data_IF_230128959731
#
_entry.id   IF_230128959731
#
_cell.length_a   1.000
_cell.length_b   1.000
_cell.length_c   1.000
_cell.angle_alpha   90.00
_cell.angle_beta   90.00
_cell.angle_gamma   90.00
#
_symmetry.space_group_name_H-M   'P 1'
#
loop_
_entity.id
_entity.type
_entity.pdbx_description
1 polymer ?
#
# COMPACT_ATOMS: atom_id res chain seq x y z
N UNK A 1 11.68 -3.54 32.17
CA UNK A 1 10.38 -4.09 31.55
C UNK A 1 10.12 -3.39 30.60
N UNK A 2 10.97 -1.68 29.88
CA UNK A 2 11.50 -1.41 28.92
C UNK A 2 12.20 -1.64 27.65
N UNK A 3 12.69 -2.47 28.23
CA UNK A 3 13.74 -3.45 27.14
C UNK A 3 12.77 -4.62 25.52
N UNK A 4 11.34 -5.37 26.83
CA UNK A 4 10.90 -5.93 26.41
C UNK A 4 9.90 -5.39 25.53
N UNK A 5 8.98 -4.57 25.60
CA UNK A 5 8.49 -3.64 25.05
C UNK A 5 9.00 -3.32 23.80
N UNK A 6 10.13 -2.62 23.82
CA UNK A 6 11.00 -2.16 22.60
C UNK A 6 11.35 -3.11 21.71
N UNK A 7 11.65 -4.30 21.96
CA UNK A 7 11.77 -5.49 21.22
C UNK A 7 10.76 -5.78 20.80
N UNK A 8 9.88 -6.23 21.10
CA UNK A 8 8.33 -6.67 20.40
C UNK A 8 7.63 -5.56 19.76
N UNK A 9 7.83 -4.02 19.98
CA UNK A 9 7.81 -3.00 19.02
C UNK A 9 8.40 -3.64 17.44
N UNK A 10 9.96 -3.16 17.66
CA UNK A 10 10.59 -3.67 16.76
C UNK A 10 10.44 -4.31 15.75
N UNK A 11 10.25 -6.21 16.91
CA UNK A 11 9.42 -7.24 15.46
C UNK A 11 8.48 -6.78 15.25
N UNK A 12 7.86 -6.43 15.87
CA UNK A 12 6.50 -5.62 14.90
C UNK A 12 6.31 -5.48 13.66
N UNK A 13 7.22 -4.14 13.77
CA UNK A 13 7.76 -3.27 12.55
C UNK A 13 8.27 -3.69 11.42
N UNK A 14 9.29 -4.62 11.64
CA UNK A 14 9.84 -5.71 11.20
C UNK A 14 8.96 -6.32 10.41
N UNK A 15 8.06 -7.07 10.90
CA UNK A 15 6.95 -8.22 10.30
C UNK A 15 6.06 -7.58 9.29
N UNK A 16 5.68 -5.70 9.91
CA UNK A 16 5.05 -5.20 9.37
C UNK A 16 5.64 -4.53 8.17
N UNK A 17 6.90 -4.59 8.17
CA UNK A 17 7.54 -3.97 6.51
C UNK A 17 7.64 -4.71 5.92
N UNK A 18 7.91 -6.77 6.01
CA UNK A 18 7.85 -7.82 5.06
C UNK A 18 6.41 -7.87 4.56
N UNK A 19 5.40 -7.53 5.41
CA UNK A 19 4.15 -8.44 5.18
C UNK A 19 3.38 -7.66 4.31
N UNK A 20 3.89 -5.84 4.49
CA UNK A 20 3.55 -4.61 3.26
C UNK A 20 4.26 -4.96 2.24
N UNK A 21 5.44 -5.27 2.08
CA UNK A 21 6.62 -5.99 0.80
C UNK A 21 6.04 -6.50 0.30
N UNK A 22 5.68 -7.91 0.59
CA UNK A 22 4.97 -9.33 0.43
C UNK A 22 3.65 -8.71 -0.50
N UNK A 23 2.78 -8.01 0.46
CA UNK A 23 1.73 -7.47 -0.09
C UNK A 23 1.61 -6.68 -1.21
N UNK A 24 2.17 -5.93 -1.35
CA UNK A 24 2.51 -5.10 -2.32
C UNK A 24 2.60 -5.70 -3.69
N UNK A 25 4.14 -6.67 -3.77
CA UNK A 25 4.47 -7.60 -4.88
C UNK A 25 3.01 -8.10 -5.18
N UNK A 26 2.38 -8.89 -4.39
CA UNK A 26 1.43 -10.05 -4.59
C UNK A 26 0.29 -9.15 -5.18
N UNK A 27 0.02 -8.35 -4.79
CA UNK A 27 -1.38 -7.25 -5.52
C UNK A 27 -1.10 -6.62 -6.96
N UNK A 28 0.39 -5.79 -7.39
CA UNK A 28 0.60 -6.02 -8.46
C UNK A 28 1.05 -7.35 -9.22
N UNK A 29 1.24 -8.24 -8.71
CA UNK A 29 1.48 -9.58 -9.90
C UNK A 29 -0.31 -9.76 -10.05
N UNK A 30 -1.31 -10.00 -9.30
CA UNK A 30 -2.45 -10.18 -9.37
C UNK A 30 -3.41 -9.14 -10.20
N UNK A 31 -2.87 -8.01 -10.08
CA UNK A 31 -2.90 -6.78 -11.45
C UNK A 31 -2.87 -6.68 -12.70
N UNK A 32 -1.33 -7.42 -12.75
CA UNK A 32 -0.46 -7.42 -13.70
C UNK A 32 -1.20 -9.01 -14.69
N UNK A 33 -1.40 -9.91 -13.93
CA UNK A 33 -2.41 -11.43 -14.62
C UNK A 33 -3.69 -10.52 -14.67
N UNK A 34 -4.68 -9.75 -13.86
CA UNK A 34 -5.97 -9.61 -14.19
C UNK A 34 -5.47 -9.07 -15.89
N UNK A 35 -4.45 -7.65 -15.39
CA UNK A 35 -4.69 -6.88 -16.87
C UNK A 35 -4.22 -7.13 -18.25
N UNK A 36 -3.29 -8.45 -18.32
CA UNK A 36 -3.18 -9.23 -19.30
C UNK A 36 -4.03 -10.72 -19.57
N UNK A 37 -5.20 -10.57 -18.70
CA UNK A 37 -6.07 -11.77 -19.22
C UNK A 37 -7.59 -10.83 -19.97
N UNK A 38 -7.23 -9.37 -19.47
CA UNK A 38 -8.41 -8.78 -20.22
C UNK A 38 -7.73 -8.56 -21.54
N UNK A 39 -6.20 -7.76 -22.08
CA UNK A 39 -5.46 -7.95 -23.51
C UNK A 39 -6.19 -9.23 -23.75
N UNK A 40 -5.87 -10.11 -23.72
CA UNK A 40 -6.46 -11.39 -24.26
C UNK A 40 -7.64 -11.59 -24.68
N UNK A 41 -8.53 -10.97 -23.77
CA UNK A 41 -10.49 -11.41 -24.23
C UNK A 41 -10.21 -10.17 -24.74
N UNK A 42 -9.91 -8.75 -25.43
CA UNK A 42 -9.62 -7.95 -25.99
C UNK A 42 -9.56 -8.83 -27.81
N UNK A 43 -8.33 -9.43 -27.67
CA UNK A 43 -7.94 -10.05 -28.78
C UNK A 43 -8.77 -10.60 -29.63
N UNK A 44 -10.20 -11.37 -28.45
CA UNK A 44 -10.92 -12.21 -29.05
C UNK A 44 -12.68 -11.37 -29.53
N UNK A 45 -12.47 -10.18 -29.73
CA UNK A 45 -13.55 -9.11 -29.91
C UNK A 45 -15.26 -9.41 -28.81
N UNK A 46 -14.88 -9.68 -28.06
CA UNK A 46 -15.94 -9.76 -27.12
C UNK A 46 -15.66 -8.82 -25.90
N UNK A 47 -16.59 -7.78 -25.53
CA UNK A 47 -16.65 -7.12 -24.64
C UNK A 47 -15.65 -6.19 -24.11
N UNK A 48 -15.15 -5.58 -24.60
CA UNK A 48 -14.16 -4.44 -24.63
C UNK A 48 -14.42 -3.84 -23.55
N UNK A 49 -16.06 -2.68 -24.09
CA UNK A 49 -16.22 -1.70 -23.13
C UNK A 49 -16.84 -2.23 -21.53
N UNK A 50 -17.13 -3.23 -21.40
CA UNK A 50 -17.79 -3.86 -20.36
C UNK A 50 -16.64 -4.19 -18.99
N UNK A 51 -15.73 -5.03 -19.70
CA UNK A 51 -14.72 -5.44 -18.86
C UNK A 51 -13.87 -3.86 -18.35
N UNK A 52 -13.44 -2.89 -19.09
CA UNK A 52 -12.82 -1.83 -19.09
C UNK A 52 -13.42 -1.09 -17.84
N UNK A 53 -14.96 -1.03 -18.15
CA UNK A 53 -16.05 -0.69 -17.27
C UNK A 53 -15.89 -0.59 -15.57
N UNK A 54 -15.78 -2.09 -15.72
CA UNK A 54 -16.19 -3.03 -14.08
C UNK A 54 -14.84 -2.86 -13.90
N UNK A 55 -13.70 -3.56 -14.49
CA UNK A 55 -12.61 -3.77 -14.03
C UNK A 55 -11.33 -2.40 -13.55
N UNK A 56 -11.51 -1.55 -14.73
CA UNK A 56 -10.30 -0.29 -14.71
C UNK A 56 -11.09 0.75 -13.70
N UNK A 57 -12.25 0.36 -13.21
CA UNK A 57 -12.62 1.12 -11.99
C UNK A 57 -12.37 0.33 -10.53
N UNK A 58 -12.26 -0.81 -10.50
CA UNK A 58 -11.82 -1.25 -8.99
C UNK A 58 -10.21 -1.49 -9.18
N UNK A 59 -9.75 -1.37 -10.17
CA UNK A 59 -7.95 -1.05 -9.84
C UNK A 59 -7.92 0.26 -9.86
N UNK A 60 -8.30 1.70 -10.30
CA UNK A 60 -8.26 2.65 -9.80
C UNK A 60 -9.23 2.92 -8.62
N UNK A 61 -9.70 2.59 -7.68
CA UNK A 61 -10.54 2.27 -6.34
C UNK A 61 -9.43 1.81 -5.58
N UNK A 62 -8.38 1.16 -5.83
CA UNK A 62 -7.86 -0.05 -5.01
C UNK A 62 -6.66 0.64 -5.13
N UNK A 63 -5.71 1.21 -6.16
CA UNK A 63 -4.58 2.33 -5.88
C UNK A 63 -5.03 3.91 -5.79
N UNK A 64 -5.98 4.63 -5.37
CA UNK A 64 -6.30 5.78 -4.84
C UNK A 64 -6.49 5.17 -2.88
N UNK A 65 -7.21 4.19 -2.73
CA UNK A 65 -7.04 4.09 -1.31
C UNK A 65 -5.87 3.62 -0.86
N UNK A 66 -5.03 2.61 -1.42
CA UNK A 66 -3.46 2.48 -1.42
C UNK A 66 -2.34 3.58 -1.55
N UNK A 67 -2.67 4.11 -2.47
CA UNK A 67 -2.05 5.78 -2.36
C UNK A 67 -1.96 6.24 -1.33
N UNK A 68 -3.48 6.35 -1.04
CA UNK A 68 -4.05 7.27 0.24
C UNK A 68 -3.10 6.92 1.63
N UNK A 69 -3.26 5.74 1.74
CA UNK A 69 -2.70 4.86 2.97
C UNK A 69 -0.87 5.03 3.13
N UNK A 70 -0.40 5.01 1.95
CA UNK A 70 0.93 5.19 2.04
C UNK A 70 0.96 6.96 2.02
N UNK A 71 0.76 7.70 1.65
CA UNK A 71 0.60 9.19 1.80
C UNK A 71 0.44 9.64 3.47
N UNK A 72 -0.86 9.05 4.08
CA UNK A 72 -0.97 8.87 5.24
C UNK A 72 0.60 8.50 5.90
N UNK A 73 1.24 7.50 5.62
CA UNK A 73 2.22 6.71 6.31
C UNK A 73 3.29 7.90 6.34
N UNK A 74 3.29 8.46 5.21
CA UNK A 74 4.28 9.70 5.20
C UNK A 74 4.11 10.61 5.98
N UNK A 75 3.03 11.17 5.95
CA UNK A 75 2.34 12.25 6.99
C UNK A 75 2.87 12.41 8.05
N UNK A 76 2.43 11.08 8.50
CA UNK A 76 2.83 9.99 9.79
C UNK A 76 4.04 10.39 10.52
N UNK A 77 4.56 9.97 9.42
CA UNK A 77 6.05 9.96 10.01
C UNK A 77 6.87 11.25 9.78
N UNK A 78 6.32 11.83 8.89
CA UNK A 78 6.74 13.30 8.55
C UNK A 78 6.09 14.03 10.40
N UNK A 79 5.01 14.00 10.82
CA UNK A 79 4.40 14.47 12.01
C UNK A 79 5.41 14.12 13.22
N UNK A 80 5.41 12.93 13.21
CA UNK A 80 6.12 12.41 13.98
C UNK A 80 7.73 12.70 14.44
N UNK A 81 8.36 13.13 13.06
CA UNK A 81 9.84 13.81 13.11
C UNK A 81 9.91 15.13 13.41
N UNK A 82 8.51 16.13 13.44
CA UNK A 82 8.58 17.32 13.76
C UNK A 82 8.05 16.90 15.23
N UNK A 83 7.30 16.72 15.10
CA UNK A 83 6.23 16.15 16.75
C UNK A 83 7.82 16.24 17.66
N UNK A 84 8.49 15.01 17.63
CA UNK A 84 9.81 14.71 18.31
C UNK A 84 11.21 15.64 18.20
N UNK A 85 11.05 16.44 17.21
CA UNK A 85 12.12 17.00 17.43
C UNK A 85 11.65 18.58 17.94
N UNK A 86 10.51 19.20 18.16
CA UNK A 86 10.60 20.32 18.57
C UNK A 86 10.35 20.35 20.25
N UNK A 87 10.40 19.16 20.77
CA UNK A 87 10.29 19.45 22.14
C UNK A 87 11.60 19.39 23.07
N UNK A 88 13.10 20.16 22.71
CA UNK A 88 13.80 20.04 23.61
C UNK A 88 14.53 21.65 23.57
N UNK A 89 13.91 22.75 23.71
CA UNK A 89 13.81 24.29 24.37
C UNK A 89 13.31 24.30 25.47
N UNK A 90 13.39 23.94 26.60
CA UNK A 90 12.89 24.43 28.04
C UNK A 90 13.22 23.62 28.82
N UNK A 91 13.92 23.63 29.87
CA UNK A 91 14.35 23.25 31.06
C UNK A 91 16.03 23.14 31.16
#
# INVERSE_FOLDING_TARGET
MNLAATTLKDMFGEIQGILTGIGTTVAICALLILGIRMLLSMKRGDGMREAFQGFGMIALAALIIGGATGIAGLLISLGGQIGNGGGGTKG
#
